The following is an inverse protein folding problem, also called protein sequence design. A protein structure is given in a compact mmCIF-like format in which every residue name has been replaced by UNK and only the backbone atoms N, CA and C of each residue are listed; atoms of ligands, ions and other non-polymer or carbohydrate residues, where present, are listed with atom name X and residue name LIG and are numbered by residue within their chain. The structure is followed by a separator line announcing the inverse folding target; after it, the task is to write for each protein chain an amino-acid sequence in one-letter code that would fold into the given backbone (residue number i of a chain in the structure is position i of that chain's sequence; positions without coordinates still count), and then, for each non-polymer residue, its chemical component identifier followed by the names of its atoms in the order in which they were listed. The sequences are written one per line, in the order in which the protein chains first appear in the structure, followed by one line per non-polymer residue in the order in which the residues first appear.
data_IF_699102851680
#
_entry.id   IF_699102851680
#
_cell.length_a   1.000
_cell.length_b   1.000
_cell.length_c   1.000
_cell.angle_alpha   90.00
_cell.angle_beta   90.00
_cell.angle_gamma   90.00
#
_symmetry.space_group_name_H-M   'P 1'
#
loop_
_entity.id
_entity.type
_entity.pdbx_description
1 polymer ?
#
# COMPACT_ATOMS: atom_id res chain seq x y z
N UNK A 1 -4.16 -14.06 23.35
CA UNK A 1 -3.52 -14.84 22.48
C UNK A 1 -3.18 -13.73 21.08
N UNK A 2 -1.83 -13.14 21.22
CA UNK A 2 -0.81 -12.14 19.59
C UNK A 2 -1.60 -12.35 18.65
N UNK A 3 -2.40 -12.04 18.07
CA UNK A 3 -2.56 -12.48 16.60
C UNK A 3 -1.50 -12.30 16.02
N UNK A 4 -1.28 -13.85 15.47
CA UNK A 4 -0.38 -14.05 14.46
C UNK A 4 -1.03 -13.21 12.92
N UNK A 5 0.24 -12.51 12.42
CA UNK A 5 0.01 -11.77 10.64
C UNK A 5 0.23 -13.13 9.55
N UNK A 6 -0.90 -13.09 9.32
CA UNK A 6 -1.03 -13.53 7.56
C UNK A 6 -0.68 -12.67 6.96
N UNK A 7 0.59 -13.51 6.30
CA UNK A 7 1.20 -12.84 5.11
C UNK A 7 1.29 -13.59 4.05
N UNK A 8 0.73 -12.75 3.17
CA UNK A 8 0.05 -13.27 1.36
C UNK A 8 0.65 -12.35 0.47
N UNK A 9 1.59 -13.31 -0.62
CA UNK A 9 2.21 -13.24 -1.77
C UNK A 9 1.14 -13.79 -2.50
N UNK A 10 0.82 -12.61 -3.34
CA UNK A 10 -0.08 -13.42 -4.39
C UNK A 10 0.64 -12.85 -5.78
N UNK A 11 0.50 -13.87 -6.39
CA UNK A 11 0.42 -13.41 -8.37
C UNK A 11 -0.09 -12.28 -9.06
N UNK A 12 -0.07 -11.89 -9.89
CA UNK A 12 -0.46 -10.55 -10.64
C UNK A 12 -2.04 -11.32 -11.01
N UNK A 13 -3.09 -10.50 -10.91
CA UNK A 13 -4.45 -10.83 -11.30
C UNK A 13 -4.68 -9.41 -11.76
N UNK A 14 -6.17 -9.72 -12.35
CA UNK A 14 -7.16 -8.42 -12.41
C UNK A 14 -7.70 -7.37 -11.53
N UNK A 15 -7.28 -6.32 -12.50
CA UNK A 15 -7.78 -5.17 -11.17
C UNK A 15 -9.25 -5.00 -10.47
N UNK A 16 -10.40 -6.21 -10.48
CA UNK A 16 -11.40 -6.01 -9.63
C UNK A 16 -10.94 -7.22 -8.83
N UNK A 17 -10.35 -8.46 -9.22
CA UNK A 17 -9.37 -9.42 -8.15
C UNK A 17 -9.07 -8.76 -7.33
N UNK A 18 -8.12 -7.68 -7.62
CA UNK A 18 -6.89 -6.98 -6.54
C UNK A 18 -7.93 -6.45 -5.40
N UNK A 19 -8.78 -5.43 -5.84
CA UNK A 19 -9.33 -4.45 -4.75
C UNK A 19 -10.77 -5.43 -4.03
N UNK A 20 -10.94 -6.81 -4.90
CA UNK A 20 -12.15 -7.80 -4.08
C UNK A 20 -11.58 -8.68 -2.99
N UNK A 21 -10.11 -8.71 -3.37
CA UNK A 21 -9.76 -9.50 -2.20
C UNK A 21 -9.34 -8.44 -0.96
N UNK A 22 -8.86 -7.47 -1.44
CA UNK A 22 -8.43 -6.51 0.05
C UNK A 22 -9.65 -5.96 0.31
N UNK A 23 -10.61 -5.57 0.06
CA UNK A 23 -11.95 -5.27 0.56
C UNK A 23 -12.34 -6.48 1.32
N UNK A 24 -12.41 -7.93 0.73
CA UNK A 24 -12.52 -8.96 1.76
C UNK A 24 -11.75 -9.50 2.96
N UNK A 25 -10.35 -9.07 2.71
CA UNK A 25 -9.63 -9.08 4.05
C UNK A 25 -9.86 -8.12 4.67
N UNK A 26 -10.21 -6.96 4.33
CA UNK A 26 -10.87 -5.52 5.72
C UNK A 26 -11.99 -6.04 6.01
N UNK A 27 -13.37 -6.43 5.26
CA UNK A 27 -14.30 -6.85 5.78
C UNK A 27 -14.29 -7.71 7.08
N UNK A 28 -13.51 -9.22 6.82
CA UNK A 28 -13.47 -9.82 7.79
C UNK A 28 -12.36 -9.45 8.90
N UNK A 29 -11.52 -8.43 8.96
CA UNK A 29 -10.84 -7.64 9.99
C UNK A 29 -9.91 -8.83 10.29
N UNK A 30 -9.49 -9.66 9.76
CA UNK A 30 -8.02 -10.55 9.31
C UNK A 30 -7.16 -9.48 9.44
N UNK A 31 -5.62 -10.14 10.05
CA UNK A 31 -4.91 -9.12 10.40
C UNK A 31 -3.60 -9.59 9.36
N UNK A 32 -3.98 -8.69 8.30
CA UNK A 32 -3.18 -9.43 6.87
C UNK A 32 -1.97 -8.41 6.31
N UNK A 33 -1.14 -8.82 6.04
CA UNK A 33 0.09 -8.34 4.84
C UNK A 33 0.04 -8.96 4.02
N UNK A 34 -0.72 -8.08 2.55
CA UNK A 34 -0.89 -8.80 1.36
C UNK A 34 0.00 -8.04 0.48
N UNK A 35 1.15 -8.60 -0.61
CA UNK A 35 2.00 -8.11 -1.69
C UNK A 35 1.36 -8.99 -3.02
N UNK A 36 1.56 -7.76 -3.81
CA UNK A 36 0.51 -8.46 -5.51
C UNK A 36 1.16 -7.28 -6.50
N UNK A 37 0.79 -8.28 -7.67
CA UNK A 37 1.47 -7.30 -8.93
C UNK A 37 0.04 -7.56 -9.51
N UNK A 38 0.21 -6.73 -10.56
CA UNK A 38 -1.27 -6.03 -11.51
C UNK A 38 -0.78 -7.13 -12.97
N UNK A 39 -1.99 -7.91 -13.26
CA UNK A 39 -2.35 -7.94 -14.71
C UNK A 39 -3.63 -8.16 -15.49
N UNK A 40 -3.37 -7.45 -16.32
CA UNK A 40 -2.77 -6.74 -16.97
C UNK A 40 -2.26 -5.33 -16.29
N UNK A 41 -1.35 -4.58 -16.80
CA UNK A 41 -1.22 -3.31 -16.07
C UNK A 41 -2.60 -2.07 -16.05
N UNK A 42 -2.90 -1.98 -15.16
CA UNK A 42 -4.35 -1.41 -14.76
C UNK A 42 -4.26 0.48 -14.01
N UNK A 43 -4.94 0.64 -13.72
CA UNK A 43 -5.49 2.39 -13.36
C UNK A 43 -5.89 2.23 -12.10
N UNK A 44 -6.07 2.83 -11.45
CA UNK A 44 -6.66 2.71 -10.04
C UNK A 44 -7.34 4.40 -9.47
N UNK A 45 -8.10 4.21 -9.24
CA UNK A 45 -9.15 5.83 -8.79
C UNK A 45 -8.93 5.59 -7.09
N UNK A 46 -8.43 6.35 -6.60
CA UNK A 46 -9.15 6.45 -5.22
C UNK A 46 -10.54 6.80 -4.69
N UNK A 47 -11.09 6.59 -4.02
CA UNK A 47 -12.48 6.97 -3.37
C UNK A 47 -12.60 8.14 -3.78
N UNK A 48 -13.85 8.25 -4.75
CA UNK A 48 -14.18 9.90 -4.84
C UNK A 48 -13.25 10.62 -6.08
N UNK A 49 -12.68 9.73 -6.65
CA UNK A 49 -11.52 10.57 -7.33
C UNK A 49 -12.00 10.94 -8.51
N UNK A 50 -12.37 12.00 -9.36
CA UNK A 50 -12.70 12.26 -10.52
C UNK A 50 -11.71 11.05 -11.64
N UNK A 51 -12.66 10.69 -12.49
CA UNK A 51 -12.18 10.13 -13.37
C UNK A 51 -11.83 11.13 -14.35
N UNK A 52 -10.65 10.81 -14.63
CA UNK A 52 -10.36 12.52 -16.39
C UNK A 52 -10.81 11.73 -17.35
N UNK A 53 -10.77 12.27 -18.01
CA UNK A 53 -11.95 12.47 -19.53
C UNK A 53 -10.58 11.19 -20.59
N UNK A 54 -9.57 11.59 -20.01
CA UNK A 54 -8.58 10.86 -21.24
C UNK A 54 -8.32 9.27 -20.68
N UNK A 55 -9.35 9.02 -19.69
CA UNK A 55 -9.67 7.65 -19.25
C UNK A 55 -10.73 7.12 -19.50
N UNK A 56 -11.44 7.62 -20.18
CA UNK A 56 -12.75 7.12 -21.43
C UNK A 56 -12.70 5.84 -22.36
N UNK A 57 -13.23 5.08 -21.72
CA UNK A 57 -13.38 3.12 -22.24
C UNK A 57 -12.56 3.25 -23.89
N UNK A 58 -13.14 4.30 -24.79
CA UNK A 58 -13.39 3.80 -25.89
C UNK A 58 -11.98 4.25 -26.85
N UNK A 59 -11.11 4.49 -26.32
CA UNK A 59 -9.39 5.25 -27.23
C UNK A 59 -8.69 4.01 -26.68
N UNK A 60 -8.53 2.87 -25.88
CA UNK A 60 -8.46 1.64 -26.11
C UNK A 60 -9.01 0.24 -25.92
N UNK A 61 -10.08 0.61 -26.63
CA UNK A 61 -10.88 -1.19 -26.82
C UNK A 61 -9.84 -1.60 -27.48
N UNK A 62 -9.46 -2.88 -26.87
CA UNK A 62 -8.59 -3.39 -27.55
C UNK A 62 -7.07 -4.02 -27.15
N UNK A 63 -6.74 -2.89 -26.61
CA UNK A 63 -5.44 -2.66 -25.55
C UNK A 63 -5.23 -3.56 -23.98
N UNK A 64 -4.33 -4.37 -23.71
CA UNK A 64 -4.65 -5.15 -22.04
C UNK A 64 -4.03 -4.11 -21.19
N UNK A 65 -5.21 -3.14 -20.81
CA UNK A 65 -5.17 -2.24 -19.92
C UNK A 65 -6.53 -1.99 -19.12
N UNK A 66 -6.82 -1.90 -18.09
CA UNK A 66 -7.73 -2.06 -17.15
C UNK A 66 -7.62 -0.85 -15.84
N UNK A 67 -8.98 -0.60 -15.66
CA UNK A 67 -9.61 0.96 -14.53
C UNK A 67 -9.90 0.14 -13.17
N UNK A 68 -9.84 0.73 -12.50
CA UNK A 68 -10.58 -0.24 -11.28
C UNK A 68 -10.72 1.64 -9.92
N UNK A 69 -11.67 1.43 -9.25
CA UNK A 69 -12.01 2.06 -7.91
C UNK A 69 -11.46 1.36 -7.02
N UNK A 70 -10.38 1.76 -6.38
CA UNK A 70 -10.08 1.39 -5.21
C UNK A 70 -10.93 2.18 -3.49
N UNK A 71 -10.81 0.95 -2.43
CA UNK A 71 -11.39 1.88 -1.48
C UNK A 71 -10.95 2.75 -0.55
N UNK A 72 -10.03 3.04 -0.74
CA UNK A 72 -9.02 4.03 -0.43
C UNK A 72 -9.00 5.36 -0.53
N UNK A 73 -8.68 6.26 -0.18
CA UNK A 73 -8.46 7.65 -0.45
C UNK A 73 -7.37 7.81 -1.77
N UNK A 74 -6.73 8.89 -1.98
CA UNK A 74 -5.75 9.54 -2.33
C UNK A 74 -6.16 9.71 -4.21
N UNK A 75 -5.19 9.71 -4.88
CA UNK A 75 -4.94 10.61 -6.70
C UNK A 75 -5.00 8.79 -7.26
N UNK A 76 -5.12 8.99 -8.34
CA UNK A 76 -4.37 8.56 -9.81
C UNK A 76 -3.45 7.46 -9.30
N UNK A 77 -3.63 6.29 -9.41
CA UNK A 77 -2.08 5.26 -9.51
C UNK A 77 -2.47 4.77 -10.27
N UNK A 78 -1.05 4.28 -10.95
CA UNK A 78 -0.74 3.51 -12.58
C UNK A 78 -0.14 2.42 -11.67
N UNK A 79 -0.45 0.85 -12.72
CA UNK A 79 -0.12 0.02 -11.72
C UNK A 79 0.47 -1.05 -12.98
N UNK A 80 1.43 -2.11 -13.08
CA UNK A 80 1.98 -3.17 -13.83
C UNK A 80 3.72 -3.06 -14.08
N UNK A 81 3.95 -2.34 -12.88
CA UNK A 81 5.61 -1.56 -12.87
C UNK A 81 5.93 -1.46 -11.30
N UNK A 82 4.60 -2.13 -10.77
CA UNK A 82 4.77 -1.62 -9.14
C UNK A 82 4.48 -2.68 -8.60
N UNK A 83 4.81 -3.03 -7.06
CA UNK A 83 4.46 -3.93 -6.33
C UNK A 83 3.23 -3.21 -5.45
N UNK A 84 2.47 -3.93 -5.04
CA UNK A 84 1.14 -3.12 -4.14
C UNK A 84 1.57 -4.05 -3.15
N UNK A 85 0.59 -3.26 -2.21
CA UNK A 85 0.91 -3.63 -0.47
C UNK A 85 -0.49 -3.33 0.19
N UNK A 86 -1.51 -4.31 0.50
CA UNK A 86 -2.45 -4.10 1.26
C UNK A 86 -2.26 -4.39 2.92
N UNK A 87 -2.54 -3.94 3.99
CA UNK A 87 -2.01 -4.13 5.22
C UNK A 87 -3.67 -3.89 5.91
N UNK A 88 -4.00 -4.75 6.44
CA UNK A 88 -5.30 -4.62 7.37
C UNK A 88 -5.00 -5.01 8.71
N UNK A 89 -5.50 -4.42 9.60
CA UNK A 89 -5.17 -4.13 11.22
C UNK A 89 -6.79 -4.10 12.25
N UNK A 90 -6.54 -4.70 12.58
CA UNK A 90 -7.84 -4.89 13.56
C UNK A 90 -8.12 -3.11 14.36
N UNK A 91 -9.11 -3.09 14.87
CA UNK A 91 -9.50 -1.73 15.32
C UNK A 91 -9.70 -2.33 16.41
N UNK A 92 -8.22 -2.22 17.14
CA UNK A 92 -8.32 -1.74 19.27
C UNK A 92 -8.38 -0.85 19.24
N UNK A 93 -8.56 -0.59 20.60
CA UNK A 93 -8.29 1.13 21.50
C UNK A 93 -7.02 0.80 21.86
N UNK A 94 -6.51 2.31 21.29
CA UNK A 94 -4.99 2.38 21.55
C UNK A 94 -4.21 2.22 20.75
N UNK A 95 -4.51 1.90 18.97
CA UNK A 95 -4.07 1.76 18.33
C UNK A 95 -3.81 2.80 17.26
N UNK A 96 -2.61 3.77 17.43
CA UNK A 96 -1.88 4.93 16.49
C UNK A 96 -1.61 4.56 15.21
N UNK A 97 -3.21 5.22 14.78
CA UNK A 97 -3.02 5.36 12.97
C UNK A 97 -1.57 6.35 12.39
N UNK A 98 -0.96 7.00 12.94
CA UNK A 98 0.14 8.00 12.23
C UNK A 98 0.94 7.00 12.96
N UNK A 99 1.21 5.92 13.77
CA UNK A 99 2.26 4.98 14.11
C UNK A 99 2.15 3.57 12.87
N UNK A 100 0.64 3.59 12.52
CA UNK A 100 0.82 2.44 11.47
C UNK A 100 0.95 2.59 10.37
N UNK A 101 0.12 4.01 10.36
CA UNK A 101 0.90 4.45 8.22
C UNK A 101 2.63 4.90 8.71
N UNK A 102 3.43 5.44 9.74
CA UNK A 102 4.49 5.45 9.38
C UNK A 102 5.53 4.26 9.45
N UNK A 103 5.15 2.60 10.10
CA UNK A 103 5.08 2.02 10.13
C UNK A 103 5.64 0.99 8.72
N UNK A 104 4.31 1.23 7.89
CA UNK A 104 3.65 0.89 6.43
C UNK A 104 5.20 1.41 5.50
N UNK A 105 4.93 2.99 5.83
CA UNK A 105 6.05 3.76 4.82
C UNK A 105 7.49 2.84 5.36
N UNK A 106 7.75 2.95 6.73
CA UNK A 106 9.11 2.39 7.17
C UNK A 106 9.78 1.01 6.08
N UNK A 107 8.35 0.11 6.00
CA UNK A 107 8.80 -1.44 5.62
C UNK A 107 9.44 -0.91 4.15
N UNK A 108 8.79 0.15 3.24
CA UNK A 108 9.10 0.13 1.81
C UNK A 108 10.24 0.85 2.02
N UNK A 109 10.95 1.89 3.07
CA UNK A 109 11.92 2.38 3.10
C UNK A 109 13.46 1.24 3.30
N UNK A 110 12.85 0.44 4.77
CA UNK A 110 13.75 -0.68 4.75
C UNK A 110 14.17 -1.53 3.30
N UNK A 111 12.66 -1.25 2.68
CA UNK A 111 13.05 -2.66 1.17
C UNK A 111 14.27 -1.72 0.35
N UNK A 112 14.08 -0.53 -0.22
CA UNK A 112 14.74 0.40 -0.70
C UNK A 112 16.37 0.32 -0.52
N UNK A 113 16.61 0.52 1.52
CA UNK A 113 17.64 -0.12 2.30
C UNK A 113 18.23 -1.17 1.47
N UNK A 114 17.58 -2.28 1.82
CA UNK A 114 18.15 -3.77 1.14
C UNK A 114 18.45 -3.66 -0.42
N UNK A 115 18.54 -2.55 -1.09
CA UNK A 115 19.06 -2.73 -2.28
C UNK A 115 19.96 -1.27 -2.34
N UNK A 116 20.39 -0.77 -0.93
CA UNK A 116 21.27 -0.25 -1.49
C UNK A 116 21.26 1.41 -1.20
N UNK A 117 19.55 2.16 -1.36
CA UNK A 117 19.28 3.00 -1.95
C UNK A 117 18.77 3.94 -0.43
N UNK A 118 18.84 4.95 0.01
CA UNK A 118 18.98 5.64 0.67
C UNK A 118 17.27 6.20 0.47
N UNK A 119 16.42 6.15 1.36
CA UNK A 119 15.50 6.25 1.21
C UNK A 119 14.53 6.37 2.30
N UNK A 120 13.45 7.78 2.27
CA UNK A 120 13.16 8.53 3.66
C UNK A 120 11.59 8.84 3.45
N UNK A 121 10.68 8.30 4.79
CA UNK A 121 8.83 9.16 4.94
C UNK A 121 9.55 10.21 4.65
N UNK A 122 8.83 10.23 4.36
CA UNK A 122 7.61 11.67 4.32
C UNK A 122 6.13 11.29 5.18
N UNK A 123 6.06 11.73 6.19
CA UNK A 123 4.97 11.07 7.02
C UNK A 123 4.00 12.95 6.85
N UNK A 124 4.51 13.74 6.89
CA UNK A 124 3.76 15.25 7.25
C UNK A 124 4.05 15.69 5.69
N UNK A 125 2.91 15.89 5.04
CA UNK A 125 3.05 17.04 3.45
C UNK A 125 2.37 18.18 3.87
N UNK A 126 2.35 19.66 3.50
CA UNK A 126 1.12 20.74 2.97
C UNK A 126 0.40 20.30 2.26
N UNK A 127 -1.68 20.46 3.02
CA UNK A 127 -2.68 20.08 1.76
C UNK A 127 -2.33 20.95 1.10
N UNK A 128 -1.89 20.54 -0.50
CA UNK A 128 -2.19 21.29 -1.45
C UNK A 128 -3.54 21.25 -1.84
N UNK A 129 -4.30 20.75 -1.71
CA UNK A 129 -5.66 20.31 -1.80
C UNK A 129 -6.23 18.78 -2.69
N UNK A 130 -6.62 18.51 -2.84
CA UNK A 130 -6.82 17.26 -3.74
C UNK A 130 -5.46 16.72 -4.71
N UNK A 131 -5.38 15.64 -4.01
CA UNK A 131 -3.97 14.44 -4.89
C UNK A 131 -4.57 14.09 -6.33
N UNK A 132 -4.09 14.64 -7.57
CA UNK A 132 -4.64 14.50 -9.03
C UNK A 132 -4.27 12.84 -8.91
N UNK A 133 -2.60 12.99 -8.72
CA UNK A 133 -1.69 11.60 -9.47
C UNK A 133 -1.02 11.70 -8.09
N UNK A 134 -1.04 10.06 -8.07
CA UNK A 134 -0.13 9.28 -6.62
C UNK A 134 1.03 9.73 -6.89
N UNK A 135 1.58 9.80 -7.68
CA UNK A 135 3.15 9.97 -8.56
C UNK A 135 3.77 11.35 -8.34
N UNK A 136 2.60 12.42 -8.71
CA UNK A 136 3.46 13.87 -9.16
C UNK A 136 3.13 14.89 -7.77
N UNK A 137 2.86 14.22 -6.77
CA UNK A 137 2.56 15.31 -5.70
C UNK A 137 2.96 14.65 -4.75
N UNK A 138 3.49 15.83 -3.50
CA UNK A 138 4.58 15.61 -2.30
C UNK A 138 3.05 15.41 -1.60
N UNK A 139 2.68 13.93 -0.95
CA UNK A 139 1.56 13.65 0.39
C UNK A 139 2.08 12.96 1.51
N UNK A 140 1.25 13.30 2.61
CA UNK A 140 1.89 12.31 3.68
C UNK A 140 1.89 10.92 3.33
N UNK A 141 2.71 9.83 4.43
CA UNK A 141 2.58 8.92 4.20
C UNK A 141 3.09 8.21 2.44
N UNK A 142 4.02 9.20 2.02
CA UNK A 142 5.00 8.93 0.94
C UNK A 142 6.18 8.41 1.26
N UNK A 143 7.57 7.46 0.53
CA UNK A 143 8.75 7.65 0.38
C UNK A 143 9.36 7.96 -0.50
N UNK A 144 10.18 8.60 -0.17
CA UNK A 144 11.11 9.42 -1.20
C UNK A 144 12.69 8.73 -1.21
N UNK A 145 13.42 9.13 -2.55
CA UNK A 145 14.26 8.83 -2.81
C UNK A 145 15.08 10.04 -3.70
N UNK A 146 16.32 10.37 -3.25
CA UNK A 146 16.64 12.15 -3.74
C UNK A 146 15.02 13.00 -4.04
N UNK A 147 14.14 13.28 -2.71
CA UNK A 147 13.41 13.92 -3.23
C UNK A 147 12.02 13.75 -4.23
N UNK A 148 12.40 12.51 -5.07
CA UNK A 148 11.20 11.79 -5.73
C UNK A 148 10.48 10.74 -5.37
N UNK A 149 9.39 10.52 -5.78
CA UNK A 149 8.59 9.59 -4.79
C UNK A 149 9.12 8.62 -5.32
N UNK A 150 9.16 7.03 -4.08
CA UNK A 150 9.47 6.16 -5.18
C UNK A 150 7.95 4.93 -4.44
N UNK A 151 7.18 5.11 -3.13
CA UNK A 151 6.15 5.26 -3.23
C UNK A 151 5.03 5.85 -2.00
N UNK A 152 3.86 5.46 -2.04
CA UNK A 152 2.76 5.91 -1.11
C UNK A 152 1.62 5.26 -0.96
N UNK A 153 1.08 5.64 0.08
CA UNK A 153 0.15 4.92 1.20
C UNK A 153 -1.05 5.54 1.33
N UNK A 154 -2.50 5.35 1.49
CA UNK A 154 -3.36 6.03 1.77
C UNK A 154 -4.62 4.41 2.48
N UNK A 155 -5.38 5.27 3.74
CA UNK A 155 -5.95 4.72 4.42
C UNK A 155 -7.26 4.68 3.97
N UNK A 156 -8.40 3.37 4.50
CA UNK A 156 -10.20 3.59 4.76
C UNK A 156 -10.35 2.87 6.01
N UNK A 157 -11.10 3.65 6.78
CA UNK A 157 -11.44 2.85 8.00
C UNK A 157 -12.35 1.99 7.55
N UNK A 158 -12.45 0.49 8.45
CA UNK A 158 -14.08 -0.14 7.78
C UNK A 158 -14.44 -0.30 9.34
N UNK A 159 -15.70 -1.22 9.78
CA UNK A 159 -16.14 -1.22 10.87
C UNK A 159 -15.26 -2.09 11.89
N UNK A 160 -14.88 -3.00 11.32
CA UNK A 160 -14.11 -3.77 12.19
C UNK A 160 -12.46 -3.71 12.82
N UNK A 161 -11.88 -2.89 10.86
CA UNK A 161 -10.80 -3.04 10.55
C UNK A 161 -10.37 -1.40 9.73
N UNK A 162 -8.63 -1.39 9.60
CA UNK A 162 -8.51 -0.50 8.83
C UNK A 162 -7.94 -1.24 7.77
N UNK A 163 -7.99 -0.55 6.47
CA UNK A 163 -7.26 -1.20 5.05
C UNK A 163 -6.28 0.05 4.64
N UNK A 164 -5.15 -0.02 4.76
CA UNK A 164 -3.73 0.32 4.07
C UNK A 164 -3.78 0.34 3.11
N UNK A 165 -3.88 0.53 1.70
CA UNK A 165 -3.48 0.61 0.42
C UNK A 165 -1.89 1.23 -0.19
N UNK A 166 -0.96 0.88 -0.87
CA UNK A 166 -0.25 1.85 -1.52
C UNK A 166 0.84 0.81 -2.58
N UNK A 167 1.28 1.52 -3.15
CA UNK A 167 2.84 0.89 -3.98
C UNK A 167 3.67 1.27 -4.04
N UNK A 168 4.70 0.40 -4.64
CA UNK A 168 6.61 0.57 -4.56
C UNK A 168 6.91 0.80 -6.04
N UNK A 169 6.86 1.47 -6.93
CA UNK A 169 7.75 1.81 -8.08
C UNK A 169 8.88 1.03 -8.25
N UNK A 170 8.73 -0.09 -9.11
CA UNK A 170 9.81 -1.11 -8.88
C UNK A 170 10.97 -0.62 -10.11
N UNK A 171 9.54 -0.92 -11.36
CA UNK A 171 10.39 -0.37 -12.99
C UNK A 171 9.60 0.67 -13.23
N UNK A 172 10.01 1.75 -14.99
CA UNK A 172 9.75 2.86 -15.34
C UNK A 172 7.65 2.42 -15.70
N UNK A 173 7.40 2.82 -15.61
CA UNK A 173 5.70 3.01 -16.23
C UNK A 173 5.54 1.91 -17.08
N UNK A 174 4.43 0.87 -17.78
CA UNK A 174 4.75 -0.01 -18.39
C UNK A 174 4.74 1.09 -20.30
N UNK A 175 4.95 0.16 -21.37
CA UNK A 175 5.01 1.47 -22.17
C UNK A 175 3.66 1.57 -22.53
N UNK A 176 2.66 1.30 -22.55
CA UNK A 176 0.87 1.29 -22.83
C UNK A 176 0.56 2.41 -21.73
N UNK A 177 1.11 2.52 -20.50
CA UNK A 177 0.66 3.56 -19.60
C UNK A 177 1.34 4.63 -19.85
N UNK A 178 2.50 4.60 -20.07
CA UNK A 178 3.72 5.61 -20.83
C UNK A 178 2.99 6.28 -22.18
N UNK A 179 1.94 5.69 -23.20
CA UNK A 179 1.51 6.19 -24.14
C UNK A 179 0.16 7.03 -24.09
N UNK A 180 -0.10 6.46 -23.14
CA UNK A 180 -1.87 6.56 -22.85
C UNK A 180 -2.15 8.49 -22.17
N UNK A 181 -0.44 8.16 -21.02
CA UNK A 181 -0.88 9.45 -20.66
C UNK A 181 -0.61 10.81 -21.12
N UNK A 182 -1.45 12.14 -20.80
CA UNK A 182 -1.38 13.19 -21.01
C UNK A 182 0.32 13.89 -21.00
N UNK A 183 0.68 14.28 -21.91
CA UNK A 183 1.82 14.39 -21.92
C UNK A 183 2.80 14.98 -20.56
N UNK A 184 1.82 16.21 -20.36
CA UNK A 184 2.32 17.00 -19.29
C UNK A 184 2.66 16.31 -17.76
N UNK A 185 1.28 14.89 -17.26
CA UNK A 185 1.50 14.05 -16.59
C UNK A 185 2.91 13.13 -16.88
N UNK A 186 2.98 12.44 -17.57
CA UNK A 186 3.80 12.04 -17.93
C UNK A 186 5.33 13.03 -17.25
N UNK A 187 5.54 14.14 -17.93
CA UNK A 187 6.83 14.81 -17.62
C UNK A 187 6.54 15.14 -16.35
N UNK A 188 5.64 14.92 -15.55
CA UNK A 188 5.50 15.49 -13.73
C UNK A 188 5.56 14.47 -13.06
N UNK A 189 5.64 12.98 -13.91
CA UNK A 189 5.89 11.51 -13.60
C UNK A 189 7.07 11.68 -13.38
N UNK A 190 8.26 11.81 -14.94
CA UNK A 190 9.38 11.83 -14.56
C UNK A 190 10.28 12.72 -13.76
N UNK A 191 9.59 13.98 -13.67
CA UNK A 191 10.60 14.96 -12.56
C UNK A 191 10.28 14.42 -11.20
N UNK A 192 9.79 13.88 -10.81
CA UNK A 192 8.36 13.60 -9.48
C UNK A 192 8.85 12.69 -8.81
N UNK A 193 8.86 11.51 -9.71
CA UNK A 193 9.12 10.13 -9.71
C UNK A 193 10.45 9.50 -9.51
N UNK A 194 10.61 8.81 -9.39
CA UNK A 194 11.91 7.40 -9.49
C UNK A 194 11.68 5.69 -9.19
N UNK A 195 11.66 5.18 -10.17
CA UNK A 195 11.05 3.58 -10.05
C UNK A 195 13.01 2.85 -8.84
N UNK A 196 12.51 1.93 -8.25
CA UNK A 196 13.49 1.28 -7.59
C UNK A 196 14.94 0.53 -8.30
N UNK A 197 14.26 -0.03 -9.69
CA UNK A 197 15.91 0.25 -10.89
C UNK A 197 16.19 0.97 -10.98
N UNK A 198 15.22 2.31 -11.29
CA UNK A 198 16.45 3.66 -11.86
C UNK A 198 17.35 4.32 -10.51
N UNK A 199 16.68 4.15 -9.35
CA UNK A 199 17.93 4.18 -8.26
C UNK A 199 18.89 4.06 -8.05
N UNK A 200 18.52 2.23 -8.18
CA UNK A 200 19.58 0.83 -8.10
C UNK A 200 20.49 1.07 -9.15
N UNK A 201 19.96 1.69 -10.50
CA UNK A 201 21.21 1.41 -11.70
C UNK A 201 20.93 0.30 -11.94
N UNK A 202 19.99 -1.37 -11.08
CA UNK A 202 20.17 -2.31 -11.66
C UNK A 202 18.80 -2.81 -12.40
N UNK A 203 18.77 -4.09 -12.86
CA UNK A 203 17.38 -4.26 -13.30
C UNK A 203 16.58 -5.41 -12.22
N UNK A 204 15.23 -5.11 -12.55
CA UNK A 204 14.77 -5.67 -11.00
C UNK A 204 13.42 -6.56 -11.79
N UNK A 205 13.36 -7.74 -10.97
CA UNK A 205 12.24 -8.32 -10.84
C UNK A 205 10.86 -8.12 -10.01
N UNK A 206 10.06 -7.61 -10.51
CA UNK A 206 9.04 -7.52 -9.38
C UNK A 206 8.55 -8.87 -8.66
N UNK A 207 8.51 -9.91 -8.92
CA UNK A 207 8.28 -10.85 -7.84
C UNK A 207 9.11 -11.44 -7.07
N UNK A 208 10.47 -10.88 -7.24
CA UNK A 208 11.85 -11.01 -6.38
C UNK A 208 11.00 -9.99 -5.12
N UNK A 209 11.38 -8.43 -5.38
CA UNK A 209 11.37 -7.56 -5.04
C UNK A 209 9.75 -8.00 -4.13
N UNK A 210 8.96 -8.56 -4.41
CA UNK A 210 7.32 -8.70 -3.67
C UNK A 210 7.99 -9.64 -2.23
N UNK A 211 8.98 -10.88 -3.05
CA UNK A 211 9.14 -11.45 -1.91
C UNK A 211 10.04 -11.14 -1.08
N UNK A 212 10.70 -10.29 -1.04
CA UNK A 212 11.60 -9.81 -0.68
C UNK A 212 11.07 -8.50 0.62
N UNK A 213 9.99 -8.08 -0.05
CA UNK A 213 9.07 -6.65 0.82
C UNK A 213 8.42 -7.61 1.67
N UNK A 214 7.71 -8.92 1.55
CA UNK A 214 6.75 -9.53 2.29
C UNK A 214 7.90 -10.04 3.34
N UNK A 215 9.14 -11.03 3.28
CA UNK A 215 10.59 -11.07 4.75
C UNK A 215 10.28 -10.25 5.27
N UNK A 216 10.65 -9.18 4.78
CA UNK A 216 11.14 -7.58 5.54
C UNK A 216 9.75 -7.19 6.35
N UNK A 217 8.56 -7.64 5.83
CA UNK A 217 7.60 -7.40 6.93
C UNK A 217 7.51 -7.80 7.90
N UNK A 218 7.68 -9.27 7.77
CA UNK A 218 7.65 -10.46 8.39
C UNK A 218 8.79 -10.65 9.40
N UNK A 219 9.84 -10.43 9.47
CA UNK A 219 11.08 -9.81 10.12
C UNK A 219 11.12 -9.00 11.30
N UNK A 220 10.18 -7.85 10.96
CA UNK A 220 10.12 -6.71 11.78
C UNK A 220 8.77 -6.45 12.23
N UNK A 221 8.14 -6.50 12.29
CA UNK A 221 6.63 -6.35 12.43
C UNK A 221 6.07 -7.15 13.85
N UNK A 222 6.47 -8.06 14.24
CA UNK A 222 6.14 -8.72 15.15
C UNK A 222 6.74 -8.09 16.71
N UNK A 223 7.75 -7.55 16.50
CA UNK A 223 9.23 -7.08 17.47
C UNK A 223 8.75 -5.83 18.10
N UNK A 224 7.68 -4.95 16.68
CA UNK A 224 7.60 -3.16 17.48
C UNK A 224 5.87 -2.81 17.65
N UNK A 225 5.15 -3.54 17.32
CA UNK A 225 4.10 -2.45 17.54
C UNK A 225 3.85 -2.68 19.28
N UNK A 226 3.15 -1.95 19.82
CA UNK A 226 3.04 -1.22 20.99
C UNK A 226 2.10 -2.73 21.12
N UNK A 227 2.19 -4.11 21.81
CA UNK A 227 1.76 -4.72 22.64
C UNK A 227 0.45 -4.57 23.60
N UNK A 228 -0.61 -4.50 23.85
CA UNK A 228 -2.37 -3.77 24.54
C UNK A 228 -1.43 -4.18 25.90
N UNK A 229 -0.18 -4.97 26.49
CA UNK A 229 0.03 -5.60 27.64
C UNK A 229 0.93 -4.80 28.40
N UNK A 230 1.46 -3.73 27.53
CA UNK A 230 2.63 -2.90 28.26
C UNK A 230 2.03 -1.75 29.51
N UNK A 231 1.70 -2.18 30.48
CA UNK A 231 1.28 -1.22 31.71
C UNK A 231 2.49 -0.42 32.48
N UNK A 232 3.19 -0.20 30.96
CA UNK A 232 4.30 0.59 31.11
C UNK A 232 3.94 2.54 30.94
N UNK A 233 3.86 3.09 31.80
CA UNK A 233 3.78 4.54 32.09
C UNK A 233 3.66 5.70 30.61
N UNK A 234 2.50 6.42 30.93
CA UNK A 234 1.99 7.26 29.72
C UNK A 234 3.18 8.05 29.23
N UNK A 235 3.74 7.96 28.40
CA UNK A 235 4.59 9.01 28.07
C UNK A 235 3.43 10.21 27.19
N UNK A 236 3.88 11.88 28.29
CA UNK A 236 2.79 12.49 28.19
C UNK A 236 2.68 12.84 26.78
N UNK A 237 1.79 13.03 26.05
CA UNK A 237 0.99 14.08 24.94
C UNK A 237 0.04 14.47 25.46
N UNK A 238 -0.26 15.70 25.71
CA UNK A 238 -1.65 16.10 26.07
C UNK A 238 -2.77 15.96 24.78
N UNK A 239 -4.02 15.70 24.50
CA UNK A 239 -5.07 16.61 24.32
C UNK A 239 -6.23 15.73 24.09
N UNK A 240 -6.98 16.49 24.96
CA UNK A 240 -8.82 15.70 24.91
C UNK A 240 -9.69 14.87 23.82
N UNK A 241 -10.40 13.80 24.56
CA UNK A 241 -10.94 13.09 24.04
C UNK A 241 -12.54 14.13 23.61
N UNK A 242 -13.45 13.08 22.32
CA UNK A 242 -14.25 12.89 22.69
C UNK A 242 -15.52 11.70 21.73
N UNK A 243 -16.13 10.99 22.28
CA UNK A 243 -16.95 10.07 21.47
C UNK A 243 -18.34 10.01 20.68
N UNK A 244 -18.63 8.73 20.30
CA UNK A 244 -19.59 8.15 19.72
C UNK A 244 -19.71 7.01 18.90
N UNK A 245 -20.88 6.30 19.00
CA UNK A 245 -21.35 4.77 19.08
C UNK A 245 -21.63 4.38 17.93
N UNK A 246 -21.41 2.87 17.27
CA UNK A 246 -21.71 1.70 16.93
C UNK A 246 -23.43 2.02 16.04
N UNK A 247 -23.81 0.78 15.42
CA UNK A 247 -23.88 -0.42 15.17
C UNK A 247 -24.51 -0.58 13.84
N UNK A 248 -25.03 -2.43 13.32
CA UNK A 248 -24.24 -3.23 12.44
C UNK A 248 -24.65 -4.24 11.60
N UNK A 249 -23.57 -4.95 10.69
CA UNK A 249 -23.90 -5.81 10.31
C UNK A 249 -25.21 -6.51 9.01
N UNK A 250 -25.08 -7.36 8.07
CA UNK A 250 -24.13 -8.61 7.33
C UNK A 250 -24.40 -9.10 6.08
N UNK A 251 -23.56 -9.94 5.61
CA UNK A 251 -23.65 -11.08 4.62
C UNK A 251 -22.40 -12.11 4.33
N UNK A 252 -22.64 -12.94 3.90
CA UNK A 252 -22.02 -14.45 4.30
C UNK A 252 -21.10 -14.67 3.00
N UNK A 253 -20.02 -15.44 3.45
CA UNK A 253 -19.54 -16.74 2.87
C UNK A 253 -19.01 -16.71 0.60
N UNK A 254 -18.03 -17.28 0.30
CA UNK A 254 -17.21 -18.54 0.66
C UNK A 254 -15.52 -18.11 0.38
N UNK A 255 -14.29 -19.29 0.19
CA UNK A 255 -13.16 -19.28 -0.20
C UNK A 255 -12.74 -20.28 -1.42
N UNK A 256 -11.79 -21.06 -1.50
CA UNK A 256 -10.05 -20.58 -0.88
C UNK A 256 -8.96 -20.32 -1.53
N UNK A 257 -7.71 -20.13 -0.66
CA UNK A 257 -6.58 -19.33 -1.79
C UNK A 257 -5.38 -20.06 0.55
N UNK A 258 -4.20 -20.03 -0.76
CA UNK A 258 -2.57 -21.12 0.07
C UNK A 258 -2.07 -20.04 1.17
N UNK A 259 -2.46 -20.65 2.50
CA UNK A 259 -1.67 -19.55 3.38
C UNK A 259 0.17 -21.00 3.31
N UNK A 260 0.54 -19.81 4.20
CA UNK A 260 2.13 -20.00 4.50
C UNK A 260 2.25 -19.44 5.72
N UNK A 261 2.20 -20.25 6.71
CA UNK A 261 2.54 -20.25 8.40
C UNK A 261 3.89 -20.31 8.73
N UNK A 262 4.74 -19.60 9.22
CA UNK A 262 5.77 -19.47 9.26
C UNK A 262 6.02 -19.01 10.85
N UNK A 263 6.35 -20.82 11.86
CA UNK A 263 6.49 -21.09 13.62
C UNK A 263 8.09 -20.52 13.26
N UNK A 264 8.39 -19.57 14.36
CA UNK A 264 9.91 -19.72 14.62
C UNK A 264 10.46 -21.11 15.26
N UNK A 265 12.02 -21.14 14.62
CA UNK A 265 12.04 -22.40 15.57
C UNK A 265 13.35 -22.31 16.94
N UNK A 266 12.37 -22.69 17.81
CA UNK A 266 13.22 -22.60 19.26
C UNK A 266 14.63 -23.11 18.76
N UNK A 267 15.71 -22.71 18.58
CA UNK A 267 17.13 -23.24 19.26
C UNK A 267 17.05 -23.71 20.54
N UNK A 268 17.16 -24.37 20.99
CA UNK A 268 17.03 -25.75 22.08
C UNK A 268 18.83 -25.56 22.07
N UNK A 269 19.18 -24.61 23.48
CA UNK A 269 20.41 -25.15 24.04
C UNK A 269 20.43 -25.61 25.72
#
# INVERSE_FOLDING_TARGET
MKSEWQIIVDGANSADEQMAADERLAQRAQLTARFFEWQPAAISLGWKQPRPEWLEPDAWRGDKLEWVERPTGGGIAFHGSDVSVAVVVLRAKGVSLALLMRAVCQSAVRLCTSYGIDASALLEAPSHGRIAYCLTQHSPYAVLVDGRKVAGFALRRYPASWLIQGSLLINPLPEILQRMLPVSVGEAIQRRAVSLSVASGASLDEADVMRRWAAHWTSWWPHHLPTSTDGGRPVKQESTMMLARRHPTSYRSAEPTILLTCRPREVVG
#
